data_IF_697651515239
#
_entry.id   IF_697651515239
#
_cell.length_a   1.000
_cell.length_b   1.000
_cell.length_c   1.000
_cell.angle_alpha   90.00
_cell.angle_beta   90.00
_cell.angle_gamma   90.00
#
_symmetry.space_group_name_H-M   'P 1'
#
loop_
_entity.id
_entity.type
_entity.pdbx_description
1 polymer ?
#
# COMPACT_ATOMS: atom_id res chain seq x y z
N UNK A 1 -5.86 -76.20 11.50
CA UNK A 1 -6.77 -74.76 10.96
C UNK A 1 -6.60 -74.71 9.75
N UNK A 2 -7.29 -74.57 8.87
CA UNK A 2 -7.23 -74.46 7.45
C UNK A 2 -7.60 -72.47 6.82
N UNK A 3 -7.09 -71.80 6.37
CA UNK A 3 -7.26 -70.72 6.44
C UNK A 3 -8.76 -70.64 5.20
N UNK A 4 -9.80 -70.00 5.50
CA UNK A 4 -10.66 -69.64 4.90
C UNK A 4 -10.23 -68.61 3.88
N UNK A 5 -10.02 -68.89 2.65
CA UNK A 5 -9.73 -67.83 1.46
C UNK A 5 -10.59 -67.29 1.25
N UNK A 6 -11.12 -65.76 1.16
CA UNK A 6 -12.04 -65.05 1.30
C UNK A 6 -12.58 -65.13 0.00
N UNK A 7 -13.90 -65.79 -0.65
CA UNK A 7 -14.35 -65.51 -1.84
C UNK A 7 -14.89 -64.67 -2.25
N UNK A 8 -13.89 -63.73 -3.45
CA UNK A 8 -14.37 -62.77 -3.66
C UNK A 8 -15.61 -62.95 -4.51
N UNK A 9 -16.43 -62.37 -3.61
CA UNK A 9 -18.14 -62.70 -4.40
C UNK A 9 -18.49 -61.34 -5.78
N UNK A 10 -17.26 -61.84 -6.74
CA UNK A 10 -17.74 -61.65 -8.16
C UNK A 10 -18.81 -61.10 -8.37
N UNK A 11 -20.15 -61.77 -8.45
CA UNK A 11 -21.62 -61.50 -8.46
C UNK A 11 -21.82 -60.18 -7.87
N UNK A 12 -21.51 -60.42 -6.59
CA UNK A 12 -21.93 -58.78 -5.95
C UNK A 12 -21.48 -57.71 -6.08
N UNK A 13 -20.28 -57.95 -6.97
CA UNK A 13 -19.31 -56.26 -7.90
C UNK A 13 -19.86 -56.06 -8.56
N UNK A 14 -20.34 -57.41 -9.53
CA UNK A 14 -21.29 -57.17 -10.94
C UNK A 14 -23.14 -56.69 -10.29
N UNK A 15 -23.40 -56.69 -9.90
CA UNK A 15 -24.91 -56.00 -8.95
C UNK A 15 -25.05 -54.67 -8.31
N UNK A 16 -23.71 -54.56 -7.98
CA UNK A 16 -23.51 -53.47 -7.26
C UNK A 16 -23.21 -51.82 -8.57
N UNK A 17 -22.44 -52.62 -9.58
CA UNK A 17 -22.49 -52.00 -10.99
C UNK A 17 -23.22 -51.53 -11.43
N UNK A 18 -24.12 -52.75 -11.90
CA UNK A 18 -25.57 -52.67 -12.11
C UNK A 18 -26.59 -51.53 -11.97
N UNK A 19 -26.52 -51.70 -10.64
CA UNK A 19 -27.23 -50.21 -10.07
C UNK A 19 -26.31 -49.18 -9.82
N UNK A 20 -25.62 -49.28 -9.88
CA UNK A 20 -24.94 -48.10 -10.19
C UNK A 20 -25.08 -47.06 -11.62
N UNK A 21 -25.06 -47.49 -12.74
CA UNK A 21 -25.34 -47.33 -13.74
C UNK A 21 -26.83 -47.17 -13.90
N UNK A 22 -27.68 -48.31 -13.36
CA UNK A 22 -29.00 -47.51 -13.66
C UNK A 22 -28.79 -46.04 -12.59
N UNK A 23 -28.44 -45.95 -11.81
CA UNK A 23 -28.90 -44.48 -11.03
C UNK A 23 -28.10 -43.07 -12.14
N UNK A 24 -26.99 -43.67 -13.44
CA UNK A 24 -26.46 -42.38 -13.58
C UNK A 24 -26.69 -42.33 -14.92
N UNK A 25 -27.91 -43.00 -15.29
CA UNK A 25 -28.77 -42.90 -16.80
C UNK A 25 -29.93 -41.67 -16.18
N UNK A 26 -30.70 -41.41 -15.50
CA UNK A 26 -31.23 -40.46 -15.23
C UNK A 26 -30.59 -38.87 -15.33
N UNK A 27 -29.58 -39.11 -14.15
CA UNK A 27 -28.56 -37.93 -14.09
C UNK A 27 -28.44 -37.39 -15.64
N UNK A 28 -27.54 -38.53 -16.43
CA UNK A 28 -27.06 -38.81 -17.94
C UNK A 28 -27.74 -37.22 -18.78
N UNK A 29 -29.05 -37.95 -18.43
CA UNK A 29 -30.25 -37.45 -19.61
C UNK A 29 -30.48 -36.09 -18.83
N UNK A 30 -30.57 -35.35 -17.77
CA UNK A 30 -30.74 -34.28 -16.82
C UNK A 30 -29.36 -33.58 -17.26
N UNK A 31 -28.31 -33.80 -17.41
CA UNK A 31 -27.06 -33.72 -17.44
C UNK A 31 -27.00 -32.88 -19.11
N UNK A 32 -27.38 -33.79 -20.02
CA UNK A 32 -27.51 -33.49 -21.62
C UNK A 32 -28.75 -32.66 -22.20
N UNK A 33 -30.08 -32.34 -21.08
CA UNK A 33 -30.73 -31.80 -21.25
C UNK A 33 -30.07 -30.08 -20.72
N UNK A 34 -29.86 -30.14 -19.78
CA UNK A 34 -29.06 -28.31 -19.31
C UNK A 34 -28.37 -28.28 -20.22
N UNK A 35 -27.23 -29.02 -20.67
CA UNK A 35 -26.34 -28.65 -21.76
C UNK A 35 -26.63 -28.01 -23.11
N UNK A 36 -27.95 -28.94 -23.28
CA UNK A 36 -28.25 -28.26 -24.75
C UNK A 36 -29.30 -27.01 -24.90
N UNK A 37 -30.22 -26.76 -23.55
CA UNK A 37 -30.73 -25.94 -23.31
C UNK A 37 -29.77 -24.43 -23.26
N UNK A 38 -28.90 -24.60 -21.89
CA UNK A 38 -27.64 -23.83 -22.02
C UNK A 38 -26.91 -23.56 -22.93
N UNK A 39 -26.02 -24.08 -23.62
CA UNK A 39 -25.57 -23.78 -25.38
C UNK A 39 -26.24 -23.02 -26.45
N UNK A 40 -27.56 -23.33 -26.09
CA UNK A 40 -28.64 -22.16 -27.07
C UNK A 40 -28.36 -21.10 -25.92
N UNK A 41 -28.71 -20.94 -25.30
CA UNK A 41 -28.78 -19.55 -24.14
C UNK A 41 -27.28 -18.65 -24.86
N UNK A 42 -26.30 -19.61 -24.37
CA UNK A 42 -25.20 -18.97 -24.58
C UNK A 42 -24.83 -18.63 -25.59
N UNK A 43 -25.37 -18.96 -26.93
CA UNK A 43 -25.22 -18.59 -27.81
C UNK A 43 -25.95 -17.55 -28.49
N UNK A 44 -26.80 -17.02 -28.17
CA UNK A 44 -27.91 -16.15 -27.95
C UNK A 44 -27.37 -15.21 -27.63
N UNK A 45 -26.94 -14.58 -26.15
CA UNK A 45 -25.94 -14.41 -25.13
C UNK A 45 -24.97 -13.59 -26.12
N UNK A 46 -24.07 -14.56 -26.20
CA UNK A 46 -22.68 -14.31 -27.49
C UNK A 46 -22.97 -13.22 -28.72
N UNK A 47 -24.20 -13.45 -29.30
CA UNK A 47 -24.21 -12.52 -30.12
C UNK A 47 -25.09 -11.43 -29.92
N UNK A 48 -25.76 -11.09 -29.05
CA UNK A 48 -26.34 -9.83 -28.57
C UNK A 48 -24.81 -9.35 -27.89
N UNK A 49 -23.76 -9.74 -27.42
CA UNK A 49 -22.62 -9.25 -27.10
C UNK A 49 -21.47 -8.54 -28.02
N UNK A 50 -21.35 -9.60 -29.34
CA UNK A 50 -20.95 -9.31 -30.66
C UNK A 50 -21.65 -7.87 -30.99
N UNK A 51 -23.08 -7.64 -30.95
CA UNK A 51 -23.44 -6.80 -31.72
C UNK A 51 -23.30 -5.50 -30.83
N UNK A 52 -23.11 -5.56 -29.87
CA UNK A 52 -23.14 -4.60 -28.68
C UNK A 52 -21.41 -3.72 -28.64
N UNK A 53 -20.73 -4.82 -29.08
CA UNK A 53 -19.15 -4.60 -28.72
C UNK A 53 -19.27 -3.60 -29.99
N UNK A 54 -19.13 -4.52 -31.16
CA UNK A 54 -18.86 -3.61 -32.30
C UNK A 54 -19.82 -2.58 -32.59
N UNK A 55 -20.75 -1.59 -31.76
CA UNK A 55 -21.86 -0.56 -31.72
C UNK A 55 -20.80 0.71 -30.98
N UNK A 56 -20.15 -0.16 -30.21
CA UNK A 56 -19.11 0.57 -29.24
C UNK A 56 -17.89 0.62 -29.62
N UNK A 57 -17.05 0.31 -30.82
CA UNK A 57 -16.66 0.09 -31.56
C UNK A 57 -14.70 0.19 -31.19
N UNK A 58 -15.24 -1.04 -30.47
CA UNK A 58 -13.93 -1.99 -29.94
C UNK A 58 -12.92 -1.61 -30.38
N UNK A 59 -12.92 -1.77 -31.63
CA UNK A 59 -11.51 -1.73 -32.84
C UNK A 59 -10.86 -0.72 -33.04
N UNK A 60 -11.93 0.51 -33.02
CA UNK A 60 -10.85 1.90 -33.11
C UNK A 60 -10.23 1.53 -31.61
N UNK A 61 -10.42 1.16 -30.64
CA UNK A 61 -9.15 0.98 -29.46
C UNK A 61 -8.57 0.13 -29.70
N UNK A 62 -8.90 -1.15 -30.25
CA UNK A 62 -7.44 -1.96 -30.64
C UNK A 62 -6.54 -1.16 -31.91
N UNK A 63 -6.94 -0.44 -32.73
CA UNK A 63 -6.33 -0.06 -33.62
C UNK A 63 -5.50 0.87 -32.73
N UNK A 64 -6.06 1.90 -32.14
CA UNK A 64 -5.14 2.77 -31.80
C UNK A 64 -4.25 2.48 -30.13
N UNK A 65 -4.52 1.45 -29.80
CA UNK A 65 -3.48 0.55 -28.76
C UNK A 65 -2.31 -0.26 -29.27
N UNK A 66 -1.95 -0.26 -30.84
CA UNK A 66 -1.06 -0.57 -31.57
C UNK A 66 -1.03 -2.10 -31.97
N UNK A 67 -1.96 -2.93 -31.21
CA UNK A 67 -2.66 -4.44 -31.51
C UNK A 67 -1.96 -4.52 -32.67
N UNK A 68 -2.47 -3.44 -34.09
CA UNK A 68 -2.40 -3.89 -35.72
C UNK A 68 -1.28 -4.61 -35.84
N UNK A 69 -0.22 -4.23 -35.10
CA UNK A 69 1.40 -5.31 -35.42
C UNK A 69 0.81 -6.67 -34.72
N UNK A 70 0.18 -6.85 -33.99
CA UNK A 70 0.23 -8.51 -33.55
C UNK A 70 -1.37 -9.18 -33.87
N UNK A 71 -2.34 -8.22 -34.62
CA UNK A 71 -3.78 -8.52 -35.41
C UNK A 71 -3.42 -8.68 -36.66
N UNK A 72 -2.81 -7.89 -37.40
CA UNK A 72 -2.53 -7.57 -39.00
C UNK A 72 -2.35 -8.91 -39.52
N UNK A 73 -1.41 -9.91 -38.99
CA UNK A 73 -1.39 -11.09 -39.43
C UNK A 73 -2.22 -12.24 -39.41
N UNK A 74 -3.40 -12.18 -38.35
CA UNK A 74 -4.64 -12.91 -38.50
C UNK A 74 -6.09 -12.07 -38.63
N UNK A 75 -6.33 -12.94 -40.00
CA UNK A 75 -7.85 -12.45 -39.97
C UNK A 75 -8.89 -12.53 -38.80
N UNK A 76 -8.51 -12.35 -37.83
CA UNK A 76 -9.56 -12.38 -36.37
C UNK A 76 -9.67 -10.83 -35.91
N UNK A 77 -11.23 -10.21 -36.16
CA UNK A 77 -11.67 -9.00 -35.44
C UNK A 77 -11.29 -9.27 -33.56
N UNK A 78 -10.57 -8.18 -33.06
CA UNK A 78 -10.52 -8.04 -31.51
C UNK A 78 -11.85 -8.51 -30.49
N UNK A 79 -12.96 -8.14 -31.61
CA UNK A 79 -14.16 -8.33 -30.90
C UNK A 79 -14.49 -9.73 -31.41
N UNK A 80 -14.71 -10.55 -32.05
CA UNK A 80 -14.71 -11.50 -32.17
C UNK A 80 -13.82 -12.61 -31.28
N UNK A 81 -12.86 -12.40 -31.07
CA UNK A 81 -11.97 -13.25 -30.18
C UNK A 81 -12.27 -12.89 -28.69
N UNK A 82 -12.81 -11.65 -28.19
CA UNK A 82 -13.22 -11.48 -26.88
C UNK A 82 -14.65 -11.86 -26.89
N UNK A 83 -15.89 -12.11 -27.77
CA UNK A 83 -16.88 -12.37 -28.21
C UNK A 83 -17.16 -14.29 -27.89
N UNK A 84 -15.56 -15.31 -28.60
CA UNK A 84 -15.66 -16.21 -28.07
C UNK A 84 -15.41 -16.39 -27.04
N UNK A 85 -14.04 -15.71 -26.08
CA UNK A 85 -13.37 -16.07 -25.15
C UNK A 85 -14.99 -15.98 -23.88
N UNK A 86 -16.03 -15.06 -23.97
CA UNK A 86 -16.90 -14.99 -23.14
C UNK A 86 -18.38 -16.08 -23.62
N UNK A 87 -18.24 -16.65 -24.60
CA UNK A 87 -18.51 -17.87 -24.83
C UNK A 87 -18.29 -18.61 -24.38
N UNK A 88 -17.23 -19.10 -24.29
CA UNK A 88 -16.50 -20.52 -23.89
C UNK A 88 -17.05 -20.05 -22.25
N UNK A 89 -16.40 -19.06 -21.73
CA UNK A 89 -17.14 -18.52 -20.40
C UNK A 89 -18.03 -18.98 -20.02
N UNK A 90 -19.75 -18.42 -20.67
CA UNK A 90 -20.70 -18.73 -20.31
C UNK A 90 -21.07 -20.36 -20.67
N UNK A 91 -20.33 -21.07 -21.09
CA UNK A 91 -20.39 -22.48 -21.45
C UNK A 91 -19.94 -23.30 -20.53
N UNK A 92 -18.52 -22.96 -20.10
CA UNK A 92 -18.12 -23.10 -18.81
C UNK A 92 -19.31 -23.18 -17.71
N UNK A 93 -19.95 -22.35 -17.19
CA UNK A 93 -20.97 -21.92 -16.40
C UNK A 93 -21.74 -23.03 -16.41
N UNK A 94 -22.07 -23.36 -18.01
CA UNK A 94 -23.55 -24.05 -18.15
C UNK A 94 -23.07 -25.49 -17.99
N UNK A 95 -22.13 -25.56 -18.04
CA UNK A 95 -20.92 -27.07 -17.85
C UNK A 95 -21.41 -27.32 -16.13
N UNK A 96 -20.78 -26.16 -15.93
CA UNK A 96 -20.73 -26.68 -14.03
C UNK A 96 -22.35 -26.85 -13.43
N UNK A 97 -23.53 -26.04 -14.09
CA UNK A 97 -24.78 -26.41 -14.36
C UNK A 97 -25.11 -27.55 -13.99
N UNK A 98 -24.71 -28.29 -15.36
CA UNK A 98 -24.87 -29.60 -15.81
C UNK A 98 -24.32 -30.38 -14.94
N UNK A 99 -23.01 -30.24 -14.67
CA UNK A 99 -22.17 -31.65 -13.96
C UNK A 99 -22.74 -31.48 -12.47
N UNK A 100 -23.46 -30.43 -11.68
CA UNK A 100 -23.56 -30.54 -10.28
C UNK A 100 -25.02 -31.43 -10.11
N UNK A 101 -25.49 -31.75 -11.56
CA UNK A 101 -26.45 -32.98 -11.22
C UNK A 101 -26.04 -33.81 -10.43
N UNK A 102 -24.43 -34.43 -10.89
CA UNK A 102 -23.99 -35.78 -10.53
C UNK A 102 -23.56 -35.39 -8.64
N UNK A 103 -23.83 -34.56 -8.38
CA UNK A 103 -23.72 -33.99 -6.79
C UNK A 103 -22.42 -33.36 -6.53
N UNK A 104 -21.47 -33.13 -5.33
CA UNK A 104 -20.63 -31.93 -5.32
C UNK A 104 -19.58 -33.26 -5.45
N UNK A 105 -18.76 -32.87 -6.66
CA UNK A 105 -17.36 -33.09 -7.18
C UNK A 105 -16.39 -32.28 -7.09
N UNK A 106 -15.18 -32.66 -6.98
CA UNK A 106 -13.97 -31.57 -6.87
C UNK A 106 -13.78 -30.93 -8.35
N UNK A 107 -13.88 -31.55 -9.37
CA UNK A 107 -14.38 -31.12 -10.67
C UNK A 107 -15.45 -29.79 -11.24
N UNK A 108 -16.18 -30.00 -10.15
CA UNK A 108 -17.52 -28.88 -9.90
C UNK A 108 -17.49 -27.72 -8.99
N UNK A 109 -16.28 -27.67 -7.90
CA UNK A 109 -15.55 -26.82 -7.21
C UNK A 109 -14.81 -26.04 -8.03
N UNK A 110 -13.66 -26.81 -9.28
CA UNK A 110 -13.09 -26.13 -9.61
C UNK A 110 -13.67 -25.79 -10.70
N UNK A 111 -14.57 -25.59 -11.56
CA UNK A 111 -15.24 -24.87 -12.24
C UNK A 111 -16.32 -24.15 -11.74
N UNK A 112 -16.63 -23.98 -10.50
CA UNK A 112 -17.31 -22.85 -9.89
C UNK A 112 -16.16 -21.92 -9.53
N UNK A 113 -15.06 -22.29 -9.19
CA UNK A 113 -14.01 -20.89 -9.09
C UNK A 113 -13.67 -19.85 -10.71
N UNK A 114 -13.91 -20.87 -11.64
CA UNK A 114 -13.60 -20.37 -12.81
C UNK A 114 -14.85 -19.34 -13.07
N UNK A 115 -16.13 -19.63 -12.74
CA UNK A 115 -17.68 -19.19 -13.18
C UNK A 115 -17.73 -17.80 -12.30
N UNK A 116 -17.06 -18.37 -10.65
CA UNK A 116 -16.95 -17.14 -9.86
C UNK A 116 -16.14 -16.06 -9.91
N UNK A 117 -14.85 -16.20 -11.22
CA UNK A 117 -14.17 -15.58 -11.39
C UNK A 117 -14.94 -14.27 -12.62
N UNK A 118 -16.03 -15.27 -13.80
CA UNK A 118 -16.66 -14.56 -14.51
C UNK A 118 -16.70 -12.69 -14.33
N UNK A 119 -17.47 -12.45 -13.27
CA UNK A 119 -18.01 -11.50 -12.59
C UNK A 119 -17.12 -10.52 -12.87
N UNK A 120 -15.77 -10.75 -12.13
CA UNK A 120 -14.80 -9.95 -11.67
C UNK A 120 -14.01 -9.87 -12.81
N UNK A 121 -13.84 -10.52 -13.86
CA UNK A 121 -13.41 -10.48 -14.96
C UNK A 121 -14.06 -9.67 -16.16
N UNK A 122 -15.31 -9.24 -15.58
CA UNK A 122 -16.39 -8.30 -16.64
C UNK A 122 -15.83 -7.07 -16.22
N UNK A 123 -15.63 -6.63 -14.38
CA UNK A 123 -15.71 -5.62 -13.79
C UNK A 123 -13.85 -5.01 -14.34
N UNK A 124 -13.43 -6.32 -14.50
CA UNK A 124 -11.58 -5.65 -15.11
C UNK A 124 -11.91 -5.21 -16.47
N UNK A 125 -12.76 -5.76 -17.07
CA UNK A 125 -12.41 -5.09 -18.43
C UNK A 125 -12.94 -4.07 -18.44
N UNK A 126 -13.97 -3.23 -17.89
CA UNK A 126 -14.95 -2.37 -17.56
C UNK A 126 -13.59 -0.95 -17.07
N UNK A 127 -12.51 -2.02 -16.09
CA UNK A 127 -12.02 -0.48 -15.71
C UNK A 127 -10.92 -0.10 -16.73
N UNK A 128 -10.65 -1.40 -17.33
CA UNK A 128 -9.66 -1.03 -18.65
C UNK A 128 -9.44 -0.41 -19.34
N UNK A 129 -10.85 -0.52 -20.07
CA UNK A 129 -11.66 0.24 -21.57
C UNK A 129 -11.49 1.91 -20.50
N UNK A 130 -11.96 1.98 -19.25
CA UNK A 130 -12.28 3.06 -18.90
C UNK A 130 -11.01 3.92 -19.05
N UNK A 131 -9.80 2.85 -17.96
CA UNK A 131 -8.34 3.42 -17.83
C UNK A 131 -8.00 3.91 -19.36
N UNK A 132 -8.31 3.12 -20.57
CA UNK A 132 -7.53 3.55 -21.40
C UNK A 132 -7.87 4.58 -22.51
N UNK A 133 -9.76 4.79 -21.93
CA UNK A 133 -10.22 6.59 -22.36
C UNK A 133 -9.54 7.59 -22.09
N UNK A 134 -9.62 7.73 -20.93
CA UNK A 134 -8.81 8.86 -19.82
C UNK A 134 -7.22 9.08 -20.24
N UNK A 135 -6.89 7.74 -20.14
CA UNK A 135 -5.13 7.95 -20.87
C UNK A 135 -5.47 8.55 -22.45
N UNK A 136 -5.95 8.28 -23.30
CA UNK A 136 -6.04 9.14 -24.58
C UNK A 136 -6.62 10.56 -24.54
N UNK A 137 -7.77 10.88 -23.58
CA UNK A 137 -8.34 12.34 -23.63
C UNK A 137 -6.83 12.99 -22.70
N UNK A 138 -6.03 12.32 -21.93
CA UNK A 138 -5.14 12.99 -20.73
C UNK A 138 -3.73 13.24 -21.96
N UNK A 139 -3.80 12.34 -23.11
CA UNK A 139 -2.50 12.16 -23.98
C UNK A 139 -2.54 13.41 -24.65
N UNK A 140 -3.99 13.61 -25.10
CA UNK A 140 -4.23 14.90 -26.17
C UNK A 140 -4.54 16.24 -25.51
N UNK A 141 -4.85 16.19 -24.06
CA UNK A 141 -4.84 17.12 -23.38
C UNK A 141 -3.37 17.99 -23.33
N UNK A 142 -2.25 16.87 -22.73
CA UNK A 142 -1.04 17.07 -22.45
C UNK A 142 -0.29 18.00 -23.68
N UNK A 143 -0.33 16.95 -25.11
CA UNK A 143 0.18 17.44 -26.23
C UNK A 143 -0.33 18.50 -26.60
N UNK A 144 -1.65 18.81 -26.34
CA UNK A 144 -1.98 20.18 -27.09
C UNK A 144 -1.59 21.51 -26.00
N UNK A 145 -1.57 20.80 -24.73
CA UNK A 145 -1.14 22.25 -24.13
C UNK A 145 0.06 22.52 -24.25
N UNK A 146 1.49 21.22 -24.45
CA UNK A 146 2.45 21.55 -24.62
C UNK A 146 3.06 21.91 -26.13
N UNK A 147 2.06 22.16 -26.69
CA UNK A 147 1.73 22.17 -28.61
C UNK A 147 2.80 23.58 -28.79
N UNK A 148 3.12 24.29 -28.12
CA UNK A 148 4.26 25.41 -27.95
C UNK A 148 5.86 24.65 -27.94
N UNK A 149 5.89 23.66 -27.25
CA UNK A 149 7.25 23.19 -26.89
C UNK A 149 7.76 21.57 -27.73
N UNK A 150 8.63 21.80 -27.76
CA UNK A 150 9.35 20.27 -28.80
C UNK A 150 8.99 19.10 -28.47
N UNK A 151 8.85 18.99 -26.89
CA UNK A 151 8.66 18.28 -26.12
C UNK A 151 7.14 17.58 -25.72
N UNK A 152 6.26 18.30 -26.13
CA UNK A 152 4.98 18.00 -26.06
C UNK A 152 4.68 16.51 -25.84
N UNK A 153 4.96 15.86 -27.13
CA UNK A 153 4.46 14.86 -27.87
C UNK A 153 5.00 14.08 -27.27
N UNK A 154 6.36 14.23 -26.64
CA UNK A 154 7.03 13.07 -25.78
C UNK A 154 6.25 12.83 -24.39
N UNK A 155 5.90 14.03 -23.94
CA UNK A 155 5.57 13.89 -22.79
C UNK A 155 3.88 13.64 -22.51
N UNK A 156 3.38 14.13 -23.59
CA UNK A 156 1.91 13.06 -23.70
C UNK A 156 1.90 11.68 -23.72
N UNK A 157 3.15 11.43 -24.56
CA UNK A 157 3.13 9.75 -24.41
C UNK A 157 3.62 8.85 -23.00
N UNK A 158 4.22 9.94 -22.56
CA UNK A 158 4.85 9.88 -21.37
C UNK A 158 3.51 9.39 -20.30
N UNK A 159 2.60 10.52 -19.89
CA UNK A 159 1.52 10.59 -19.17
C UNK A 159 0.31 9.25 -19.81
N UNK A 160 0.20 9.03 -21.04
CA UNK A 160 -0.50 8.16 -21.28
C UNK A 160 -0.25 6.60 -21.17
N UNK A 161 1.20 6.39 -21.34
CA UNK A 161 2.22 5.40 -20.82
C UNK A 161 1.56 5.18 -19.46
N UNK A 162 1.73 6.29 -18.27
CA UNK A 162 1.32 5.65 -16.88
C UNK A 162 0.03 5.48 -16.46
N UNK A 163 -0.92 6.29 -17.34
CA UNK A 163 -2.12 6.20 -16.56
C UNK A 163 -2.27 4.57 -17.33
N UNK A 164 -1.84 4.06 -18.22
CA UNK A 164 -2.23 3.17 -19.11
C UNK A 164 -1.80 1.76 -18.25
N UNK A 165 -0.30 1.86 -17.81
CA UNK A 165 -0.14 1.15 -16.94
C UNK A 165 -0.58 1.07 -15.45
N UNK A 166 -0.89 1.96 -14.64
CA UNK A 166 -1.56 1.84 -13.55
C UNK A 166 -2.73 1.10 -13.95
N UNK A 167 -3.78 1.69 -14.72
CA UNK A 167 -4.74 1.53 -15.36
C UNK A 167 -4.69 -0.34 -15.54
N UNK A 168 -3.70 -0.68 -16.46
CA UNK A 168 -3.49 -1.96 -16.46
C UNK A 168 -3.81 -2.86 -15.37
N UNK A 169 -2.82 -2.50 -14.55
CA UNK A 169 -2.57 -2.75 -13.39
C UNK A 169 -3.78 -3.23 -12.10
N UNK A 170 -4.81 -2.01 -12.55
CA UNK A 170 -6.07 -1.74 -11.49
C UNK A 170 -6.76 -2.99 -12.16
N UNK A 171 -7.04 -2.91 -13.38
CA UNK A 171 -7.70 -3.83 -14.43
C UNK A 171 -7.44 -5.42 -13.95
N UNK A 172 -6.24 -5.85 -13.65
CA UNK A 172 -5.52 -6.80 -13.72
C UNK A 172 -6.29 -7.48 -12.15
N UNK A 173 -6.06 -6.17 -11.55
CA UNK A 173 -5.65 -6.61 -9.64
C UNK A 173 -7.50 -7.17 -9.79
N UNK A 174 -8.90 -6.04 -10.43
CA UNK A 174 -10.01 -6.69 -10.58
C UNK A 174 -10.24 -8.06 -11.02
N UNK A 175 -9.57 -8.38 -11.71
CA UNK A 175 -9.85 -10.21 -12.28
C UNK A 175 -8.74 -10.86 -11.60
N UNK A 176 -8.30 -10.17 -10.23
CA UNK A 176 -8.08 -11.60 -9.08
C UNK A 176 -6.76 -12.25 -9.63
N UNK A 177 -6.38 -12.20 -10.65
CA UNK A 177 -5.30 -12.73 -11.26
C UNK A 177 -3.78 -12.16 -10.08
N UNK A 178 -4.18 -10.57 -9.91
CA UNK A 178 -3.24 -9.88 -8.84
C UNK A 178 -3.04 -10.69 -7.96
N UNK A 179 -3.74 -11.28 -7.03
CA UNK A 179 -3.77 -11.79 -5.54
C UNK A 179 -3.00 -12.97 -5.42
N UNK A 180 -2.86 -13.53 -6.89
CA UNK A 180 -1.97 -14.73 -6.96
C UNK A 180 -0.19 -14.43 -7.18
N UNK A 181 -0.16 -13.16 -8.02
CA UNK A 181 0.96 -13.25 -8.74
C UNK A 181 1.55 -11.58 -7.96
N UNK A 182 0.86 -10.36 -8.08
CA UNK A 182 1.05 -9.35 -7.61
C UNK A 182 1.00 -8.99 -6.59
N UNK A 183 0.31 -9.84 -6.00
CA UNK A 183 0.04 -9.50 -4.12
C UNK A 183 1.39 -9.65 -3.01
N UNK A 184 2.08 -10.90 -3.84
CA UNK A 184 3.02 -11.53 -2.97
C UNK A 184 4.27 -10.96 -3.34
N UNK A 185 4.64 -10.00 -5.01
CA UNK A 185 5.98 -9.54 -5.38
C UNK A 185 5.50 -8.50 -4.80
N UNK A 186 4.57 -7.64 -4.92
CA UNK A 186 4.21 -5.83 -3.98
C UNK A 186 4.55 -6.02 -2.86
N UNK A 187 4.03 -7.20 -1.96
CA UNK A 187 4.53 -7.29 -0.74
C UNK A 187 6.16 -7.88 -0.34
N UNK A 188 6.50 -8.62 -0.92
CA UNK A 188 7.99 -9.37 -1.47
C UNK A 188 8.88 -7.77 -1.40
N UNK A 189 8.38 -7.00 -2.26
CA UNK A 189 9.32 -5.45 -2.85
C UNK A 189 9.00 -4.61 -1.18
N UNK A 190 8.09 -4.44 -0.74
CA UNK A 190 7.57 -3.72 -0.04
C UNK A 190 8.63 -4.10 1.50
N UNK A 191 8.57 -5.10 1.82
CA UNK A 191 9.24 -5.99 2.63
C UNK A 191 10.70 -5.89 2.96
N UNK A 192 11.34 -6.05 1.65
CA UNK A 192 13.14 -6.09 1.28
C UNK A 192 12.91 -4.63 1.12
N UNK A 193 12.52 -3.38 1.16
CA UNK A 193 12.08 -1.91 1.34
C UNK A 193 12.54 -1.90 2.98
N UNK A 194 11.08 -2.05 3.27
CA UNK A 194 11.03 -2.21 5.20
C UNK A 194 12.01 -2.91 5.91
N UNK A 195 12.45 -4.03 5.09
CA UNK A 195 13.48 -5.19 5.80
C UNK A 195 14.89 -4.14 5.52
N UNK A 196 15.04 -3.57 4.58
CA UNK A 196 16.24 -2.59 4.56
C UNK A 196 16.10 -1.42 5.42
N UNK A 197 14.96 -0.96 5.53
CA UNK A 197 15.44 0.61 6.04
C UNK A 197 15.09 0.05 7.94
N UNK A 198 14.83 -1.07 8.24
CA UNK A 198 14.77 -1.68 9.61
C UNK A 198 16.58 -1.99 9.63
N UNK A 199 16.89 -2.71 9.06
CA UNK A 199 18.29 -3.02 9.47
C UNK A 199 19.11 -1.90 9.25
N UNK A 200 18.68 -0.64 8.23
CA UNK A 200 19.73 0.94 8.09
C UNK A 200 19.42 1.25 9.37
N UNK A 201 18.48 1.82 9.92
CA UNK A 201 17.64 2.75 10.59
C UNK A 201 17.96 2.27 11.87
N UNK A 202 17.40 0.59 12.41
CA UNK A 202 17.62 0.01 13.81
C UNK A 202 18.96 -0.78 14.20
N UNK A 203 19.43 -1.18 13.16
CA UNK A 203 20.73 -2.13 13.25
C UNK A 203 22.18 -1.25 13.20
N UNK A 204 22.20 -0.38 12.85
CA UNK A 204 23.61 0.61 11.89
C UNK A 204 23.77 2.03 12.88
N UNK A 205 22.49 2.73 12.11
CA UNK A 205 22.58 3.87 12.10
C UNK A 205 22.64 4.96 13.62
N UNK A 206 21.53 4.18 14.42
CA UNK A 206 21.61 4.93 15.34
C UNK A 206 22.64 5.94 16.24
N UNK A 207 23.74 5.21 16.31
CA UNK A 207 25.26 5.82 16.38
C UNK A 207 25.57 7.03 15.94
N UNK A 208 25.76 7.16 14.82
CA UNK A 208 25.94 8.25 13.85
C UNK A 208 24.79 9.52 14.09
N UNK A 209 23.44 8.70 14.30
CA UNK A 209 22.77 10.09 14.02
C UNK A 209 22.53 10.38 15.66
N UNK A 210 22.71 9.94 16.57
CA UNK A 210 23.18 10.49 17.73
C UNK A 210 23.91 11.37 17.74
N UNK A 211 24.99 11.09 17.91
CA UNK A 211 26.60 12.15 17.25
C UNK A 211 26.05 13.17 16.49
N UNK A 212 25.46 13.84 15.66
CA UNK A 212 24.82 14.45 15.03
C UNK A 212 23.91 15.22 15.37
N UNK A 213 22.92 15.16 16.00
CA UNK A 213 22.23 15.60 17.07
C UNK A 213 23.10 16.52 17.90
N UNK A 214 23.56 15.49 18.68
CA UNK A 214 24.50 16.35 19.57
C UNK A 214 25.66 17.43 19.51
N UNK A 215 25.77 17.62 18.23
CA UNK A 215 26.78 18.37 17.30
C UNK A 215 25.92 19.91 16.94
N UNK A 216 24.65 19.67 16.83
CA UNK A 216 23.50 20.53 16.48
C UNK A 216 23.19 21.26 17.85
N UNK A 217 22.89 20.24 18.44
CA UNK A 217 22.57 21.18 19.96
C UNK A 217 23.65 21.69 20.56
N UNK A 218 24.82 21.57 20.22
CA UNK A 218 26.46 21.76 21.32
C UNK A 218 26.80 23.66 20.31
N UNK A 219 26.30 23.52 18.60
CA UNK A 219 26.45 24.38 17.47
C UNK A 219 25.51 25.25 18.55
N UNK A 220 24.40 25.11 18.53
CA UNK A 220 22.58 25.94 19.01
C UNK A 220 23.21 26.78 20.55
N UNK A 221 23.55 25.95 21.30
CA UNK A 221 24.25 26.11 22.72
C UNK A 221 25.17 27.63 22.91
N UNK A 222 26.39 27.27 21.54
CA UNK A 222 27.42 27.67 21.54
C UNK A 222 26.93 29.46 20.91
N UNK A 223 25.96 29.41 19.68
CA UNK A 223 25.60 30.47 19.44
C UNK A 223 24.80 31.43 20.06
N UNK A 224 23.97 30.57 21.44
CA UNK A 224 23.39 31.04 21.87
C UNK A 224 24.07 32.06 23.53
N UNK A 225 25.37 31.47 23.61
CA UNK A 225 25.97 31.78 24.78
C UNK A 225 26.93 32.82 24.08
N UNK A 226 27.13 33.09 22.72
CA UNK A 226 27.99 34.03 21.83
C UNK A 226 27.44 35.32 21.69
N UNK A 227 25.62 34.85 21.66
CA UNK A 227 24.96 36.23 21.31
C UNK A 227 24.13 36.75 22.67
N UNK A 228 24.71 36.15 24.07
CA UNK A 228 24.50 36.37 25.48
C UNK A 228 25.58 37.06 25.72
N UNK A 229 26.60 36.52 25.32
CA UNK A 229 27.75 37.28 25.89
C UNK A 229 28.43 38.98 25.00
N UNK A 230 28.18 38.22 23.77
CA UNK A 230 28.75 40.02 22.66
C UNK A 230 27.23 40.82 22.86
N UNK A 231 25.98 40.27 22.87
CA UNK A 231 24.87 41.17 23.03
C UNK A 231 24.18 42.05 23.84
N UNK A 232 25.38 41.72 25.40
CA UNK A 232 24.92 42.07 26.94
C UNK A 232 25.88 43.74 26.74
N UNK A 233 27.51 43.09 26.01
CA UNK A 233 27.72 44.44 26.32
C UNK A 233 27.69 45.58 25.43
N UNK A 234 27.17 45.01 24.23
CA UNK A 234 26.90 46.21 22.91
C UNK A 234 25.61 47.13 23.33
N UNK A 235 24.61 46.50 24.03
CA UNK A 235 23.26 47.07 24.14
C UNK A 235 23.69 47.92 25.18
N UNK A 236 24.13 47.71 26.37
CA UNK A 236 24.61 48.23 27.40
C UNK A 236 25.61 49.83 27.06
N UNK A 237 26.31 49.38 26.38
CA UNK A 237 26.99 50.82 25.53
C UNK A 237 26.03 51.37 24.64
N UNK A 238 25.18 51.35 24.03
CA UNK A 238 24.08 52.11 23.19
C UNK A 238 23.48 52.54 24.06
N UNK A 239 22.59 52.12 25.26
CA UNK A 239 21.84 53.31 26.11
C UNK A 239 22.29 54.37 26.52
N UNK A 240 23.80 53.88 27.22
CA UNK A 240 24.44 54.94 28.22
C UNK A 240 24.89 55.94 27.00
N UNK A 241 25.28 55.45 25.52
CA UNK A 241 25.31 57.05 25.03
C UNK A 241 24.24 57.70 24.87
N UNK A 242 23.32 57.06 24.76
CA UNK A 242 21.71 57.94 23.80
C UNK A 242 21.52 58.72 25.44
N UNK A 243 21.75 58.37 26.28
CA UNK A 243 21.00 58.80 27.93
C UNK A 243 21.92 60.09 28.08
N UNK A 244 23.85 59.80 27.49
CA UNK A 244 24.57 61.29 27.26
C UNK A 244 23.79 62.41 26.62
N UNK A 245 23.68 61.81 25.64
CA UNK A 245 23.69 62.68 24.25
C UNK A 245 22.44 63.61 24.38
N UNK A 246 21.40 63.30 25.59
CA UNK A 246 20.08 64.09 25.86
C UNK A 246 19.94 64.87 27.15
N UNK A 247 21.00 65.84 27.64
CA UNK A 247 21.53 66.88 28.37
C UNK A 247 21.29 67.99 27.96
N UNK A 248 19.85 68.80 28.09
CA UNK A 248 19.82 70.43 28.02
C UNK A 248 20.83 70.83 28.79
N UNK A 249 21.53 72.05 28.31
CA UNK A 249 22.30 72.82 29.43
C UNK A 249 21.95 74.12 29.74
N UNK A 250 21.85 74.10 31.08
CA UNK A 250 21.54 75.32 31.85
C UNK A 250 20.13 75.59 32.41
N UNK A 251 19.69 75.71 33.87
CA UNK A 251 19.45 76.96 34.44
C UNK A 251 19.25 76.40 35.91
N UNK A 252 19.88 77.77 36.40
CA UNK A 252 20.36 77.97 37.70
C UNK A 252 18.99 78.75 38.36
N UNK A 253 18.81 77.97 39.41
CA UNK A 253 17.57 79.10 40.72
C UNK A 253 18.09 78.13 42.02
N UNK A 254 18.73 78.72 42.77
CA UNK A 254 18.30 78.36 44.59
C UNK A 254 17.23 79.03 45.05
N UNK A 255 16.49 78.28 45.90
CA UNK A 255 16.60 79.11 47.67
C UNK A 255 16.49 78.24 48.46
N UNK A 256 16.56 78.92 49.68
CA UNK A 256 17.17 77.89 51.04
C UNK A 256 16.76 77.23 51.97
N UNK A 257 16.60 76.82 52.74
CA UNK A 257 16.80 76.27 54.71
C UNK A 257 16.03 75.44 54.56
N UNK A 258 16.48 74.69 55.70
CA UNK A 258 15.78 74.18 56.90
C UNK A 258 15.70 72.83 57.30
N UNK A 259 16.60 72.58 58.60
CA UNK A 259 16.17 71.84 59.85
C UNK A 259 16.06 70.39 59.40
N UNK A 260 17.34 69.66 60.90
CA UNK A 260 17.66 68.74 60.82
C UNK A 260 16.35 67.82 62.19
N UNK A 261 15.64 66.47 62.02
CA UNK A 261 15.55 66.02 63.07
C UNK A 261 15.76 64.31 63.17
N UNK A 262 16.38 64.01 64.03
CA UNK A 262 16.37 62.34 64.63
C UNK A 262 15.11 61.15 64.96
N UNK A 263 15.11 59.89 64.57
CA UNK A 263 14.66 58.93 65.51
C UNK A 263 14.35 57.68 64.38
N UNK A 264 14.95 56.71 65.61
CA UNK A 264 14.21 55.29 65.96
C UNK A 264 14.01 54.18 65.14
N UNK A 265 14.56 53.32 66.20
CA UNK A 265 14.35 51.48 65.42
C UNK A 265 13.03 51.02 66.43
N UNK A 266 12.86 49.93 66.96
CA UNK A 266 13.55 48.69 66.86
C UNK A 266 12.36 47.53 66.22
N UNK A 267 13.09 45.97 66.32
CA UNK A 267 12.98 45.03 66.83
C UNK A 267 11.80 44.25 65.83
N UNK A 268 12.36 42.95 65.58
CA UNK A 268 11.86 41.34 66.33
C UNK A 268 11.09 40.49 65.39
N UNK A 269 11.46 38.95 65.53
CA UNK A 269 10.55 37.86 65.71
C UNK A 269 10.89 37.38 64.10
N UNK A 270 11.75 35.78 63.88
CA UNK A 270 11.56 34.65 65.09
C UNK A 270 10.60 34.12 64.11
N UNK A 271 11.01 32.37 63.67
CA UNK A 271 11.80 31.54 64.36
C UNK A 271 11.65 30.29 63.47
N UNK A 272 12.48 29.48 63.24
CA UNK A 272 12.86 28.24 63.72
C UNK A 272 12.84 26.85 62.14
N UNK A 273 13.76 25.95 62.07
CA UNK A 273 14.00 24.84 62.57
C UNK A 273 13.30 23.68 61.32
N UNK A 274 13.86 23.11 61.04
CA UNK A 274 15.23 22.29 61.57
C UNK A 274 15.04 21.04 61.38
N UNK A 275 16.30 20.24 61.01
CA UNK A 275 16.76 19.06 61.10
C UNK A 275 16.90 18.44 59.48
N UNK A 276 18.33 18.18 59.16
CA UNK A 276 19.56 17.21 59.71
C UNK A 276 19.58 15.43 60.38
N UNK A 277 19.68 14.99 59.79
CA UNK A 277 21.08 14.86 58.71
C UNK A 277 21.75 13.57 58.92
N UNK A 278 22.90 13.38 58.14
CA UNK A 278 24.05 12.27 58.80
C UNK A 278 23.91 10.94 57.71
N UNK A 279 24.75 10.15 57.56
CA UNK A 279 26.18 10.22 57.14
C UNK A 279 26.97 8.76 56.89
N UNK A 280 28.17 8.78 56.46
CA UNK A 280 28.57 7.93 57.21
C UNK A 280 29.31 6.83 55.89
N UNK A 281 30.67 6.81 55.72
CA UNK A 281 31.34 5.90 55.13
C UNK A 281 31.68 4.49 55.09
N UNK A 282 32.53 3.49 54.48
CA UNK A 282 32.97 2.85 54.61
C UNK A 282 33.14 1.21 53.85
N UNK A 283 34.60 0.43 53.76
CA UNK A 283 34.80 0.14 52.55
C UNK A 283 34.62 -1.59 52.10
N UNK A 284 35.57 -1.53 50.53
CA UNK A 284 36.28 -2.85 50.26
C UNK A 284 36.24 -4.60 50.10
N UNK A 285 36.22 -4.75 49.02
CA UNK A 285 36.32 -6.05 48.28
C UNK A 285 36.89 -7.28 48.71
N UNK A 286 37.13 -8.46 48.21
CA UNK A 286 36.71 -9.13 47.00
C UNK A 286 36.63 -10.95 47.00
N UNK A 287 36.70 -11.79 46.38
CA UNK A 287 36.49 -12.44 45.05
C UNK A 287 35.69 -14.10 45.07
N UNK A 288 35.05 -14.76 43.88
CA UNK A 288 35.27 -15.46 43.74
C UNK A 288 34.33 -16.33 42.44
N UNK A 289 34.10 -17.09 42.01
CA UNK A 289 32.99 -18.38 41.14
C UNK A 289 33.24 -18.65 39.84
N UNK A 290 33.92 -19.63 39.63
CA UNK A 290 34.24 -20.16 38.07
C UNK A 290 32.58 -20.96 37.90
N UNK A 291 32.31 -21.26 36.76
CA UNK A 291 32.47 -22.66 36.17
C UNK A 291 31.87 -22.67 34.46
N UNK A 292 32.10 -23.33 33.48
CA UNK A 292 31.82 -23.69 32.32
C UNK A 292 31.18 -24.84 31.74
N UNK A 293 30.78 -24.74 30.60
CA UNK A 293 29.69 -26.34 30.40
C UNK A 293 28.61 -25.85 29.73
N UNK A 294 28.10 -26.40 28.72
CA UNK A 294 29.01 -28.05 27.97
C UNK A 294 28.08 -28.46 26.43
N UNK A 295 28.73 -28.95 25.63
CA UNK A 295 28.59 -29.28 24.55
C UNK A 295 26.85 -30.16 24.62
N UNK A 296 26.13 -29.89 23.08
CA UNK A 296 25.62 -30.83 22.18
C UNK A 296 25.33 -30.63 21.20
#
# INVERSE_FOLDING_TARGET
MGPRLAGVNWSQGVSNAWSSVANIVPKLLAFAVIMLVGWLVCKAIARVLDAVLRRIGVERLAERAGAQRFLADSKWDATAILTKVVYYGLLLVVLQLALGVFGPNPISDMIHGVVAWLPKGIVALIIFVVAMAIANVVRELVTNILASVSYGKVMGWIAWSFIAFFGTIAALSQAGIANFVLGPILNAVLFTIAGIAVVGVGGGLIMPMRSRWERMLNKAEEETIRVKTTGNVSAYQRGRSDAQAGQPSGQTTTPAGGATQYGQGPGAGGSGSGGSGSGGSGPTQPPYGREPGTTA
#
